data_IF_701628569880
#
_entry.id   IF_701628569880
#
_cell.length_a   1.000
_cell.length_b   1.000
_cell.length_c   1.000
_cell.angle_alpha   90.00
_cell.angle_beta   90.00
_cell.angle_gamma   90.00
#
_symmetry.space_group_name_H-M   'P 1'
#
loop_
_entity.id
_entity.type
_entity.pdbx_description
1 polymer ?
#
# COMPACT_ATOMS: atom_id res chain seq x y z
N UNK A 1 -50.60 17.47 -20.83
CA UNK A 1 -50.37 16.44 -20.35
C UNK A 1 -49.40 16.13 -21.58
N UNK A 2 -47.79 16.56 -21.22
CA UNK A 2 -46.68 15.72 -21.12
C UNK A 2 -45.86 17.30 -20.92
N UNK A 3 -45.20 16.82 -20.03
CA UNK A 3 -43.95 18.04 -19.45
C UNK A 3 -42.63 16.79 -19.61
N UNK A 4 -41.75 17.23 -20.69
CA UNK A 4 -39.88 16.60 -20.94
C UNK A 4 -39.52 16.58 -19.44
N UNK A 5 -38.60 15.46 -19.40
CA UNK A 5 -37.95 15.21 -18.61
C UNK A 5 -36.26 15.91 -18.85
N UNK A 6 -36.09 16.78 -18.62
CA UNK A 6 -34.59 16.74 -18.51
C UNK A 6 -33.26 16.08 -17.48
N UNK A 7 -33.10 15.10 -18.09
CA UNK A 7 -31.85 13.99 -17.51
C UNK A 7 -30.70 15.21 -17.63
N UNK A 8 -30.43 15.36 -16.16
CA UNK A 8 -29.12 16.37 -15.66
C UNK A 8 -27.87 15.28 -15.36
N UNK A 9 -26.91 15.20 -16.71
CA UNK A 9 -26.05 14.12 -16.19
C UNK A 9 -25.07 14.90 -15.48
N UNK A 10 -24.61 14.56 -14.29
CA UNK A 10 -23.81 15.01 -13.52
C UNK A 10 -22.16 14.11 -14.02
N UNK A 11 -21.65 14.97 -14.75
CA UNK A 11 -19.74 14.67 -15.04
C UNK A 11 -19.49 14.66 -13.76
N UNK A 12 -19.41 13.32 -13.03
CA UNK A 12 -18.36 13.61 -11.91
C UNK A 12 -16.88 13.81 -12.72
N UNK A 13 -16.25 15.21 -12.53
CA UNK A 13 -14.25 15.12 -12.68
C UNK A 13 -13.79 14.62 -11.65
N UNK A 14 -13.47 13.30 -11.80
CA UNK A 14 -12.51 12.77 -11.09
C UNK A 14 -10.86 13.95 -10.91
N UNK A 15 -11.32 14.77 -10.19
CA UNK A 15 -9.20 15.33 -10.01
C UNK A 15 -8.51 14.76 -9.81
N UNK A 16 -7.56 14.73 -10.70
CA UNK A 16 -6.35 13.63 -10.60
C UNK A 16 -5.92 14.04 -9.08
N UNK A 17 -5.80 12.84 -7.78
CA UNK A 17 -4.80 13.21 -7.18
C UNK A 17 -3.97 13.86 -6.81
N UNK A 18 -3.24 14.47 -6.54
CA UNK A 18 -2.06 14.96 -6.52
C UNK A 18 -1.24 14.08 -5.33
N UNK A 19 -0.33 13.67 -6.62
CA UNK A 19 0.83 12.54 -6.30
C UNK A 19 1.28 13.32 -4.72
N UNK A 20 0.99 12.18 -4.01
CA UNK A 20 1.63 12.58 -2.52
C UNK A 20 2.58 11.78 -2.03
N UNK A 21 3.18 11.79 -0.96
CA UNK A 21 4.45 10.74 -0.97
C UNK A 21 3.43 10.52 0.46
N UNK A 22 3.93 8.84 0.40
CA UNK A 22 2.93 8.56 1.31
C UNK A 22 3.68 7.18 1.90
N UNK A 23 4.35 7.04 3.37
CA UNK A 23 4.88 5.72 3.79
C UNK A 23 4.08 5.20 5.23
N UNK A 24 4.38 4.27 5.39
CA UNK A 24 4.03 3.94 6.97
C UNK A 24 5.25 2.50 7.34
N UNK A 25 5.55 2.76 8.59
CA UNK A 25 6.28 1.63 9.31
C UNK A 25 5.42 0.42 9.54
N UNK A 26 5.49 -0.94 9.34
CA UNK A 26 4.33 -2.10 9.55
C UNK A 26 5.07 -3.03 10.20
N UNK A 27 5.09 -4.16 11.19
CA UNK A 27 5.37 -4.73 10.86
C UNK A 27 4.60 -6.01 11.50
N UNK A 28 4.13 -6.72 10.72
CA UNK A 28 2.84 -7.59 10.28
C UNK A 28 3.21 -9.05 9.92
N UNK A 29 2.60 -10.38 10.10
CA UNK A 29 2.86 -11.54 9.43
C UNK A 29 2.00 -11.59 8.33
N UNK A 30 3.23 -12.39 7.41
CA UNK A 30 2.26 -12.70 5.95
C UNK A 30 1.64 -13.78 5.59
N UNK A 31 0.10 -13.51 5.13
CA UNK A 31 -0.91 -14.51 4.89
C UNK A 31 -0.57 -14.85 3.63
N UNK A 32 -0.41 -14.34 2.74
CA UNK A 32 -0.02 -15.09 1.38
C UNK A 32 1.72 -14.07 0.51
N UNK A 33 1.95 -15.00 -0.74
CA UNK A 33 2.96 -14.32 -1.08
C UNK A 33 1.87 -14.72 -2.43
N UNK A 34 2.35 -13.44 -3.51
CA UNK A 34 1.79 -14.07 -5.11
C UNK A 34 3.34 -13.65 -5.88
N UNK A 35 3.66 -14.65 -6.55
CA UNK A 35 5.53 -14.50 -7.84
C UNK A 35 4.50 -13.83 -8.70
N UNK A 36 5.39 -12.75 -9.30
CA UNK A 36 4.82 -11.89 -10.38
C UNK A 36 6.40 -12.12 -11.47
N UNK A 37 6.59 -13.45 -12.13
CA UNK A 37 7.76 -13.52 -12.92
C UNK A 37 7.79 -12.56 -14.05
N UNK A 38 7.56 -12.00 -14.71
CA UNK A 38 7.16 -11.28 -15.68
C UNK A 38 7.92 -9.73 -15.10
N UNK A 39 7.39 -9.27 -13.75
CA UNK A 39 7.97 -8.25 -13.35
C UNK A 39 9.28 -8.38 -12.19
N UNK A 40 9.89 -9.60 -12.00
CA UNK A 40 10.81 -10.02 -11.38
C UNK A 40 10.74 -9.86 -9.92
N UNK A 41 9.27 -9.88 -9.15
CA UNK A 41 9.18 -9.35 -7.79
C UNK A 41 7.98 -10.20 -8.09
N UNK A 42 7.95 -10.63 -6.01
CA UNK A 42 7.09 -11.19 -5.55
C UNK A 42 6.38 -9.94 -4.61
N UNK A 43 4.85 -9.96 -4.32
CA UNK A 43 4.23 -9.35 -3.65
C UNK A 43 3.56 -10.51 -2.15
N UNK A 44 4.09 -9.48 -0.97
CA UNK A 44 4.06 -9.89 0.13
C UNK A 44 2.26 -9.66 0.91
N UNK A 45 1.33 -10.64 1.14
CA UNK A 45 0.01 -9.81 1.64
C UNK A 45 -0.42 -9.76 3.32
N UNK A 46 -0.31 -9.13 4.17
CA UNK A 46 -0.60 -9.01 5.38
C UNK A 46 -1.54 -9.65 5.61
N UNK A 47 -1.87 -10.13 6.86
CA UNK A 47 -3.16 -10.83 7.63
C UNK A 47 -3.61 -9.54 8.76
N UNK A 48 -4.26 -8.96 8.28
CA UNK A 48 -5.24 -8.20 8.84
C UNK A 48 -6.02 -9.06 10.64
N UNK A 49 -6.24 -10.15 10.20
CA UNK A 49 -7.18 -10.59 11.01
C UNK A 49 -6.33 -10.89 12.57
N UNK A 50 -4.55 -10.91 12.79
CA UNK A 50 -3.94 -10.70 13.80
C UNK A 50 -3.42 -9.79 14.38
N UNK A 51 -3.94 -8.75 14.14
CA UNK A 51 -4.10 -7.19 14.97
C UNK A 51 -3.62 -7.41 16.32
N UNK A 52 -3.56 -8.78 17.10
CA UNK A 52 -3.60 -8.47 18.44
C UNK A 52 -2.27 -9.29 19.07
N UNK A 53 -1.76 -9.85 17.86
CA UNK A 53 -0.46 -10.62 18.45
C UNK A 53 0.51 -9.38 18.76
N UNK A 54 1.54 -9.88 19.51
CA UNK A 54 2.73 -9.35 20.49
C UNK A 54 3.53 -9.36 19.56
N UNK A 55 3.98 -7.98 19.18
CA UNK A 55 4.91 -7.46 17.99
C UNK A 55 4.44 -7.22 16.95
N UNK A 56 3.30 -6.80 16.63
CA UNK A 56 2.49 -6.09 15.70
C UNK A 56 2.59 -4.82 15.65
N UNK A 57 3.17 -3.84 14.78
CA UNK A 57 3.43 -2.21 14.60
C UNK A 57 3.01 -1.78 13.59
N UNK A 58 2.07 -0.58 13.68
CA UNK A 58 1.67 0.42 12.31
C UNK A 58 1.84 1.38 12.65
N UNK A 59 2.92 1.98 11.88
CA UNK A 59 2.60 3.84 12.13
C UNK A 59 2.89 4.28 10.45
N UNK A 60 1.83 5.50 10.25
CA UNK A 60 2.02 6.43 9.15
C UNK A 60 2.37 8.23 9.46
N UNK A 61 1.69 8.85 9.07
CA UNK A 61 2.13 10.18 9.28
C UNK A 61 1.16 10.54 9.88
N UNK A 62 1.00 11.35 11.02
CA UNK A 62 -0.01 12.25 11.37
C UNK A 62 -0.60 12.87 10.87
N UNK A 63 -1.78 13.49 11.20
CA UNK A 63 -2.64 14.96 10.73
C UNK A 63 -1.43 16.12 10.66
N UNK A 64 -1.20 16.15 12.03
CA UNK A 64 0.01 17.15 12.69
C UNK A 64 1.30 17.51 11.67
N UNK A 65 1.25 16.39 11.85
CA UNK A 65 2.85 16.22 10.09
C UNK A 65 2.60 16.70 8.93
N UNK A 66 1.45 16.10 8.48
CA UNK A 66 0.94 16.59 7.12
C UNK A 66 0.47 17.88 6.81
N UNK A 67 -0.34 18.34 8.04
CA UNK A 67 -0.44 19.91 7.93
C UNK A 67 0.84 20.87 8.03
N UNK A 68 1.91 20.49 8.50
CA UNK A 68 3.24 21.27 9.34
C UNK A 68 4.29 20.92 7.38
N UNK A 69 4.11 19.71 7.18
CA UNK A 69 5.35 19.78 6.05
C UNK A 69 4.93 20.44 4.81
N UNK A 70 6.38 20.52 4.29
CA UNK A 70 6.23 21.33 3.04
C UNK A 70 6.23 20.49 1.99
N UNK A 71 6.66 18.99 1.83
CA UNK A 71 5.97 18.04 1.14
C UNK A 71 4.71 17.86 1.22
N UNK A 72 3.76 17.73 -0.07
CA UNK A 72 3.00 16.85 0.17
C UNK A 72 2.75 15.51 0.54
N UNK A 73 2.31 15.35 2.01
CA UNK A 73 2.35 13.73 2.59
C UNK A 73 1.24 13.41 3.01
N UNK A 74 1.17 12.04 2.57
CA UNK A 74 -0.56 11.27 3.00
C UNK A 74 -0.38 10.57 3.35
N UNK A 75 -1.48 9.79 4.24
CA UNK A 75 -1.73 8.72 5.26
C UNK A 75 -1.46 7.79 4.34
N UNK A 76 -0.78 6.54 4.42
CA UNK A 76 -0.70 5.18 3.55
C UNK A 76 -1.62 4.33 4.55
N UNK A 77 -2.82 3.75 4.46
CA UNK A 77 -3.92 2.82 5.44
C UNK A 77 -3.56 1.82 5.22
N UNK A 78 -3.35 1.37 6.75
CA UNK A 78 -3.04 -0.74 7.13
C UNK A 78 -3.40 -1.28 5.98
N UNK A 79 -5.15 -1.25 5.56
CA UNK A 79 -6.24 -1.66 4.73
C UNK A 79 -5.49 -1.66 2.91
N UNK A 80 -5.38 -0.22 2.68
CA UNK A 80 -4.59 -0.44 1.33
C UNK A 80 -3.17 -1.24 1.38
N UNK A 81 -2.40 -1.07 2.49
CA UNK A 81 -1.33 -1.90 2.37
C UNK A 81 -1.64 -3.55 2.25
N UNK A 82 -2.82 -4.28 2.92
CA UNK A 82 -3.23 -5.22 2.97
C UNK A 82 -3.78 -5.88 1.51
N UNK A 83 -4.35 -4.63 0.95
CA UNK A 83 -5.49 -4.94 -0.50
C UNK A 83 -4.62 -5.18 -1.71
N UNK A 84 -3.33 -4.01 -1.69
CA UNK A 84 -2.38 -4.08 -2.68
C UNK A 84 -1.58 -4.71 -2.48
N UNK A 85 -0.92 -5.04 -1.31
CA UNK A 85 0.08 -6.29 -1.24
C UNK A 85 1.70 -5.33 -1.23
N UNK A 86 2.58 -5.66 -0.77
CA UNK A 86 3.92 -5.02 -0.64
C UNK A 86 5.12 -5.48 -1.48
N UNK A 87 5.65 -5.20 -2.14
CA UNK A 87 6.64 -5.78 -3.13
C UNK A 87 8.09 -6.25 -2.47
N UNK A 88 8.21 -7.27 -2.57
CA UNK A 88 9.25 -7.63 -1.45
C UNK A 88 10.56 -8.34 -2.30
N UNK A 89 10.30 -8.23 -4.03
CA UNK A 89 11.68 -8.75 -4.99
C UNK A 89 11.40 -9.86 -4.17
N UNK A 90 13.10 -10.55 -5.62
CA UNK A 90 12.92 -11.68 -5.36
C UNK A 90 14.32 -11.90 -5.03
N UNK A 91 14.62 -13.68 -4.65
CA UNK A 91 16.32 -13.83 -4.48
C UNK A 91 16.96 -14.61 -5.95
N UNK A 92 17.85 -14.23 -5.90
CA UNK A 92 18.93 -14.43 -7.24
C UNK A 92 18.42 -16.05 -7.88
N UNK A 93 17.67 -16.78 -7.28
CA UNK A 93 17.38 -17.92 -7.70
C UNK A 93 15.75 -18.22 -7.92
N UNK A 94 15.18 -16.63 -8.24
CA UNK A 94 14.11 -16.41 -8.68
C UNK A 94 13.04 -16.74 -7.36
N UNK A 95 13.27 -17.27 -6.61
CA UNK A 95 12.19 -17.13 -5.02
C UNK A 95 11.96 -16.09 -4.60
N UNK A 96 10.78 -15.74 -3.65
CA UNK A 96 10.60 -14.55 -3.24
C UNK A 96 11.53 -14.70 -2.07
N UNK A 97 11.44 -13.27 -1.56
CA UNK A 97 12.28 -12.49 -0.80
C UNK A 97 11.71 -12.92 1.10
N UNK A 98 10.60 -13.33 0.81
CA UNK A 98 9.76 -13.79 2.27
C UNK A 98 8.58 -14.76 1.72
N UNK A 99 8.56 -15.49 2.65
CA UNK A 99 7.33 -16.56 2.91
C UNK A 99 6.20 -16.25 3.58
N UNK A 100 5.16 -17.07 3.13
CA UNK A 100 4.11 -16.70 4.00
C UNK A 100 4.49 -17.69 5.43
N UNK A 101 3.91 -16.65 6.69
CA UNK A 101 4.20 -17.13 7.88
C UNK A 101 5.11 -15.98 8.46
N UNK A 102 5.94 -15.34 7.61
CA UNK A 102 7.02 -14.68 7.96
C UNK A 102 6.21 -13.66 8.35
N UNK A 103 7.19 -12.57 9.09
CA UNK A 103 7.15 -11.38 9.36
C UNK A 103 7.55 -9.78 7.95
N UNK A 104 6.58 -9.03 7.78
CA UNK A 104 7.08 -8.07 6.76
C UNK A 104 7.30 -6.93 8.03
N UNK A 105 8.53 -6.84 8.10
CA UNK A 105 9.05 -5.64 8.91
C UNK A 105 9.68 -4.69 8.24
N UNK A 106 9.34 -3.05 8.18
CA UNK A 106 10.35 -1.95 7.99
C UNK A 106 9.33 -1.05 7.32
N UNK A 107 9.63 -0.09 6.90
CA UNK A 107 8.88 1.22 5.90
C UNK A 107 8.62 0.63 4.98
N UNK A 108 6.91 0.91 4.47
CA UNK A 108 6.76 0.64 3.13
C UNK A 108 6.12 1.84 2.47
N UNK A 109 6.21 2.02 1.23
CA UNK A 109 5.90 3.56 0.04
C UNK A 109 5.20 3.25 -0.48
N UNK A 110 3.74 4.03 -0.80
CA UNK A 110 3.36 3.97 -1.78
C UNK A 110 3.52 4.30 -3.50
N UNK A 111 3.58 4.02 -4.21
CA UNK A 111 5.17 4.67 -5.27
C UNK A 111 3.72 5.57 -6.47
N UNK A 112 3.85 6.24 -7.37
CA UNK A 112 3.00 6.88 -8.22
C UNK A 112 2.16 6.11 -9.39
N UNK A 113 2.51 4.98 -9.64
CA UNK A 113 1.94 3.72 -9.92
C UNK A 113 0.42 3.25 -8.80
N UNK A 114 0.35 3.31 -8.02
CA UNK A 114 0.08 2.96 -6.89
C UNK A 114 0.24 1.67 -5.99
N UNK A 115 1.94 0.84 -6.44
CA UNK A 115 2.46 -0.04 -6.00
C UNK A 115 2.73 0.45 -4.67
N UNK A 116 2.59 -0.87 -4.20
CA UNK A 116 3.79 -0.51 -2.27
C UNK A 116 4.87 -0.94 -2.41
N UNK A 117 6.26 -0.65 -2.35
CA UNK A 117 7.06 -1.08 -2.01
C UNK A 117 8.01 -1.48 -0.93
N UNK A 118 8.91 -2.04 -0.52
CA UNK A 118 10.07 -2.21 0.67
C UNK A 118 10.20 -1.02 0.89
N UNK A 119 11.37 -0.34 1.91
CA UNK A 119 12.46 0.73 1.34
C UNK A 119 13.38 0.34 1.35
N UNK A 120 13.57 -0.48 2.24
CA UNK A 120 14.75 -0.79 2.75
C UNK A 120 15.33 -2.48 1.70
N UNK A 121 14.48 -2.82 0.89
CA UNK A 121 15.17 -3.60 -0.30
C UNK A 121 16.84 -3.06 -0.93
N UNK A 122 18.13 -4.08 -0.31
CA UNK A 122 18.64 -3.61 -0.88
C UNK A 122 18.45 -4.63 -2.23
N UNK A 123 17.84 -3.94 -3.64
CA UNK A 123 17.97 -3.94 -4.83
C UNK A 123 19.57 -4.30 -5.54
#
# INVERSE_FOLDING_TARGET
MKTILFITAMMATSIPALACISEAQVTRVIKTVKLNPDKKSCKAFIDLSLESKKGSFYSTFSDEEIKNSKEPLCKLELNEIAKNGVEVGLTDDGRCRKDVGDELDGSVQKTSDSAIILKNLSI
#
